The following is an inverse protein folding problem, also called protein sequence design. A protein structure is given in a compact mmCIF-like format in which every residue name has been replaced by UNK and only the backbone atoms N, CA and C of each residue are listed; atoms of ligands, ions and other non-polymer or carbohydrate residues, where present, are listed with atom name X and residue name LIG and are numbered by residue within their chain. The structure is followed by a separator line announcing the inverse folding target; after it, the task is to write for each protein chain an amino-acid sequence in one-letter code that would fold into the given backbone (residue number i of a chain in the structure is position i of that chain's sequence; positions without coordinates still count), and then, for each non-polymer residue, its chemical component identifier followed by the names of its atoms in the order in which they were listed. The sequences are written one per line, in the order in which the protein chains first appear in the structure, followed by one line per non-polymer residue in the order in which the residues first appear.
data_IF_428790921759
#
_entry.id   IF_428790921759
#
_cell.length_a   1.000
_cell.length_b   1.000
_cell.length_c   1.000
_cell.angle_alpha   90.00
_cell.angle_beta   90.00
_cell.angle_gamma   90.00
#
_symmetry.space_group_name_H-M   'P 1'
#
loop_
_entity.id
_entity.type
_entity.pdbx_description
1 polymer ?
#
# COMPACT_ATOMS: atom_id res chain seq x y z
N UNK A 1 -1.90 8.79 -8.58
CA UNK A 1 -2.41 8.18 -7.76
C UNK A 1 -3.06 8.90 -6.46
N UNK A 2 -4.00 9.09 -5.83
CA UNK A 2 -4.25 9.42 -4.57
C UNK A 2 -5.08 8.83 -3.84
N UNK A 3 -4.45 8.88 -2.58
CA UNK A 3 -5.04 8.53 -1.09
C UNK A 3 -5.56 9.18 -0.52
N UNK A 4 -6.26 9.18 0.39
CA UNK A 4 -7.11 10.26 1.52
C UNK A 4 -5.95 10.24 2.62
N UNK A 5 -5.75 11.62 2.52
CA UNK A 5 -4.81 12.26 3.83
C UNK A 5 -5.42 11.80 5.41
N UNK A 6 -6.71 11.75 5.69
CA UNK A 6 -7.50 11.32 6.72
C UNK A 6 -6.91 9.76 7.19
N UNK A 7 -7.03 9.14 5.99
CA UNK A 7 -6.85 7.49 6.36
C UNK A 7 -5.73 7.39 6.08
N UNK A 8 -4.70 8.01 5.88
CA UNK A 8 -3.05 8.05 5.00
C UNK A 8 -2.97 7.95 6.96
N UNK A 9 -3.01 9.22 7.77
CA UNK A 9 -2.57 9.59 9.09
C UNK A 9 -3.18 8.25 10.10
N UNK A 10 -4.31 7.97 9.69
CA UNK A 10 -5.01 6.72 10.78
C UNK A 10 -4.51 5.82 10.42
N UNK A 11 -4.00 5.26 9.43
CA UNK A 11 -3.61 3.75 9.10
C UNK A 11 -1.43 3.88 9.56
N UNK A 12 -1.12 5.15 9.81
CA UNK A 12 0.44 5.45 9.74
C UNK A 12 0.88 4.95 8.49
N UNK A 13 0.57 5.51 7.68
CA UNK A 13 1.36 5.86 6.15
C UNK A 13 2.92 6.33 6.46
N UNK A 14 3.70 5.26 5.52
CA UNK A 14 5.35 5.96 5.94
C UNK A 14 5.58 6.18 4.90
N UNK A 15 6.50 6.95 4.33
CA UNK A 15 7.57 7.27 3.09
C UNK A 15 8.92 6.04 3.80
N UNK A 16 9.29 5.42 2.96
CA UNK A 16 10.68 4.47 3.83
C UNK A 16 11.67 5.09 2.17
N UNK A 17 12.81 4.65 2.81
CA UNK A 17 14.11 5.05 2.13
C UNK A 17 15.15 3.57 2.43
N UNK A 18 14.68 2.97 3.75
CA UNK A 18 15.57 1.61 4.47
C UNK A 18 14.49 0.75 4.63
N UNK A 19 14.48 -0.53 5.01
CA UNK A 19 14.26 -1.79 5.71
C UNK A 19 15.51 -2.44 6.23
N UNK A 20 15.68 -2.44 7.68
CA UNK A 20 16.60 -3.06 8.85
C UNK A 20 18.07 -2.75 8.86
N UNK A 21 18.09 -1.24 8.31
CA UNK A 21 19.21 -0.89 8.03
C UNK A 21 19.46 -0.20 6.94
N UNK A 22 19.48 -1.05 5.54
CA UNK A 22 19.89 -1.05 4.23
C UNK A 22 18.73 -0.39 3.44
N UNK A 23 19.27 -0.10 2.88
CA UNK A 23 18.69 1.06 1.08
C UNK A 23 17.49 0.19 1.22
N UNK A 24 16.80 0.54 0.01
CA UNK A 24 15.95 -0.37 -0.58
C UNK A 24 16.27 -0.44 -1.76
N UNK A 25 16.52 -1.93 -1.99
CA UNK A 25 16.72 -2.73 -3.45
C UNK A 25 15.86 -1.38 -4.82
N UNK A 26 16.11 -1.81 -6.04
CA UNK A 26 15.50 -1.68 -6.74
C UNK A 26 14.19 -1.67 -6.81
N UNK A 27 14.29 -3.38 -7.15
CA UNK A 27 13.01 -3.81 -7.17
C UNK A 27 12.03 -3.44 -6.60
N UNK A 28 12.47 -3.40 -4.83
CA UNK A 28 11.31 -3.03 -3.76
C UNK A 28 11.06 -1.75 -3.88
N UNK A 29 11.77 -0.62 -4.62
CA UNK A 29 11.58 0.67 -5.17
C UNK A 29 12.57 1.80 -4.64
N UNK A 30 13.46 1.64 -4.52
CA UNK A 30 14.82 2.51 -4.23
C UNK A 30 14.50 3.95 -5.47
N UNK A 31 14.70 5.09 -5.24
CA UNK A 31 15.41 5.33 -3.28
C UNK A 31 13.85 5.37 -2.09
N UNK A 32 13.11 5.50 -2.40
CA UNK A 32 11.98 5.82 -1.76
C UNK A 32 10.74 5.60 -1.91
N UNK A 33 9.84 4.96 -1.48
CA UNK A 33 8.70 4.04 -1.08
C UNK A 33 7.57 4.85 -0.38
N UNK A 34 5.88 5.14 -0.79
CA UNK A 34 5.07 5.00 -0.17
C UNK A 34 4.70 3.51 0.52
N UNK A 35 4.03 3.31 1.58
CA UNK A 35 4.12 2.32 2.75
C UNK A 35 3.10 2.81 3.69
N UNK A 36 1.41 2.02 3.32
CA UNK A 36 0.40 1.68 4.24
C UNK A 36 0.16 0.29 4.12
N UNK A 37 0.33 -0.12 5.04
CA UNK A 37 -0.04 -1.29 5.35
C UNK A 37 -1.68 -2.33 5.64
N UNK A 38 -2.50 -1.18 5.73
CA UNK A 38 -3.71 -1.36 5.68
C UNK A 38 -4.43 -1.12 4.42
N UNK A 39 -3.77 -1.42 3.22
CA UNK A 39 -4.35 -1.17 1.56
C UNK A 39 -3.21 -2.06 1.17
N UNK A 40 -3.71 -2.66 -0.39
CA UNK A 40 -3.18 -3.55 -0.98
C UNK A 40 -1.96 -2.88 -1.63
N UNK A 41 -0.83 -3.49 -1.66
CA UNK A 41 0.61 -3.18 -2.08
C UNK A 41 0.62 -2.29 -3.04
N UNK A 42 -0.52 -2.26 -4.53
CA UNK A 42 -0.55 -2.11 -5.61
C UNK A 42 -1.09 0.09 -5.15
N UNK A 43 -1.43 0.14 -4.25
CA UNK A 43 -1.48 1.92 -3.33
C UNK A 43 -0.41 2.01 -2.86
N UNK A 44 0.91 1.64 -2.51
CA UNK A 44 1.97 1.89 -2.56
C UNK A 44 3.05 2.46 -3.86
N UNK A 45 3.20 3.14 -3.70
CA UNK A 45 4.32 3.90 -5.00
C UNK A 45 5.53 3.73 -4.65
N UNK A 46 6.03 2.87 -5.92
CA UNK A 46 7.52 2.83 -5.81
C UNK A 46 8.37 4.25 -6.17
N UNK A 47 9.30 4.24 -6.36
CA UNK A 47 9.99 5.37 -6.29
C UNK A 47 9.76 6.89 -6.58
N UNK A 48 8.96 6.72 -5.60
CA UNK A 48 8.72 8.31 -5.26
C UNK A 48 8.89 9.32 -5.40
N UNK A 49 8.84 10.12 -6.74
CA UNK A 49 9.34 11.68 -6.88
C UNK A 49 8.74 12.58 -6.33
N UNK A 50 7.38 12.69 -6.26
CA UNK A 50 6.20 13.75 -5.73
C UNK A 50 5.48 13.66 -5.27
N UNK A 51 4.89 14.23 -4.20
CA UNK A 51 4.07 14.19 -3.20
C UNK A 51 2.72 15.82 -3.50
N UNK A 52 1.83 15.48 -3.71
CA UNK A 52 1.13 16.64 -3.88
C UNK A 52 -0.52 16.68 -2.91
N UNK A 53 -0.53 17.92 -2.00
CA UNK A 53 -1.79 17.53 -1.43
C UNK A 53 -3.12 18.28 -2.64
N UNK A 54 -4.10 17.62 -2.71
CA UNK A 54 -5.11 18.20 -3.63
C UNK A 54 -6.38 17.21 -2.75
N UNK A 55 -7.84 18.41 -2.83
CA UNK A 55 -9.22 18.00 -2.90
C UNK A 55 -9.68 17.32 -4.31
N UNK A 56 -8.78 17.40 -5.43
CA UNK A 56 -9.18 16.34 -6.19
C UNK A 56 -9.01 15.09 -6.11
N UNK A 57 -10.00 13.73 -6.67
CA UNK A 57 -9.13 12.37 -6.49
C UNK A 57 -9.05 11.58 -8.27
N UNK A 58 -7.69 11.99 -8.40
CA UNK A 58 -7.50 11.29 -9.56
C UNK A 58 -6.91 9.71 -9.11
N UNK A 59 -8.07 9.01 -10.42
CA UNK A 59 -7.35 8.02 -10.41
C UNK A 59 -6.03 6.75 -10.80
N UNK A 60 -5.14 6.26 -10.10
CA UNK A 60 -3.99 5.23 -10.25
C UNK A 60 -3.91 4.94 -11.80
N UNK A 61 -2.66 4.56 -12.15
CA UNK A 61 -2.36 3.10 -13.06
C UNK A 61 -3.54 2.17 -13.05
N UNK A 62 -3.27 0.98 -11.99
CA UNK A 62 -4.14 0.32 -11.95
C UNK A 62 -5.56 0.52 -11.38
N UNK A 63 -6.10 1.25 -11.28
CA UNK A 63 -7.87 1.59 -11.02
C UNK A 63 -7.99 2.21 -12.59
N UNK A 64 -7.54 2.65 -13.38
CA UNK A 64 -7.75 2.84 -15.10
C UNK A 64 -7.50 2.01 -15.71
N UNK A 65 -6.44 0.99 -15.70
CA UNK A 65 -6.00 -0.01 -16.22
C UNK A 65 -6.46 -1.38 -16.14
N UNK A 66 -7.11 -1.90 -15.05
CA UNK A 66 -7.26 -2.61 -14.39
C UNK A 66 -8.24 -2.98 -13.68
N UNK A 67 -9.54 -1.73 -13.73
CA UNK A 67 -10.40 -1.21 -12.66
C UNK A 67 -9.86 -1.91 -11.30
N UNK A 68 -8.91 -1.67 -10.80
CA UNK A 68 -9.14 -2.22 -9.44
C UNK A 68 -9.40 -1.65 -8.49
N UNK A 69 -10.16 -1.24 -7.09
CA UNK A 69 -10.90 -0.59 -6.30
C UNK A 69 -10.40 0.63 -5.69
N UNK A 70 -10.81 1.70 -6.08
CA UNK A 70 -10.91 3.07 -5.60
C UNK A 70 -9.50 3.50 -4.04
N UNK A 71 -10.46 2.44 -3.45
CA UNK A 71 -9.93 3.07 -2.12
C UNK A 71 -8.40 2.02 -1.52
N UNK A 72 -8.50 0.79 -2.05
CA UNK A 72 -7.56 -0.21 -2.17
C UNK A 72 -7.37 -0.83 -0.78
N UNK A 73 -8.68 -0.75 0.01
CA UNK A 73 -8.40 -1.68 1.66
C UNK A 73 -8.45 -3.03 1.76
N UNK A 74 -7.24 -3.45 2.21
CA UNK A 74 -7.82 -4.82 2.71
C UNK A 74 -9.24 -5.31 2.61
N UNK A 75 -9.63 -6.20 1.97
CA UNK A 75 -10.91 -6.86 2.44
C UNK A 75 -11.20 -7.72 3.70
N UNK A 76 -12.46 -8.12 4.47
CA UNK A 76 -12.49 -9.30 5.05
C UNK A 76 -12.83 -10.66 3.93
N UNK A 77 -11.98 -11.50 3.83
CA UNK A 77 -11.63 -12.60 3.45
C UNK A 77 -10.22 -13.83 3.77
N UNK A 78 -10.66 -14.70 2.75
CA UNK A 78 -9.61 -16.12 2.68
C UNK A 78 -8.18 -15.38 1.94
N UNK A 79 -6.81 -15.18 2.19
CA UNK A 79 -6.18 -14.71 1.13
C UNK A 79 -4.98 -16.04 1.84
N UNK A 80 -4.75 -16.58 -0.09
CA UNK A 80 -2.67 -17.23 0.36
C UNK A 80 -2.04 -16.41 0.64
N UNK A 81 -1.25 -16.19 1.82
CA UNK A 81 -0.25 -16.01 2.36
C UNK A 81 0.91 -16.51 1.47
N UNK A 82 1.77 -15.87 0.89
CA UNK A 82 2.30 -16.39 -0.64
C UNK A 82 3.52 -16.72 0.62
N UNK A 83 4.16 -16.18 1.39
CA UNK A 83 5.63 -16.41 2.04
C UNK A 83 5.22 -17.59 2.90
N UNK A 84 3.86 -17.71 3.30
CA UNK A 84 3.72 -19.05 4.34
C UNK A 84 3.38 -20.36 3.66
N UNK A 85 2.81 -19.90 2.62
CA UNK A 85 2.29 -20.98 1.56
C UNK A 85 1.26 -21.63 2.49
N UNK A 86 0.36 -20.49 3.32
CA UNK A 86 -1.18 -21.05 3.87
C UNK A 86 -2.16 -20.00 3.65
N UNK A 87 -3.44 -20.55 3.02
CA UNK A 87 -4.89 -19.86 3.70
C UNK A 87 -5.34 -19.15 4.91
N UNK A 88 -5.31 -18.29 5.36
CA UNK A 88 -5.43 -17.74 6.42
C UNK A 88 -7.33 -16.70 5.76
N UNK A 89 -7.67 -16.24 6.83
CA UNK A 89 -8.80 -15.17 7.16
C UNK A 89 -8.20 -14.48 7.45
N UNK A 90 -8.17 -13.07 6.43
CA UNK A 90 -7.94 -11.24 7.45
C UNK A 90 -9.53 -11.28 7.55
N UNK A 91 -9.47 -10.17 8.84
CA UNK A 91 -10.27 -9.65 9.39
C UNK A 91 -11.12 -8.45 8.04
N UNK A 92 -10.09 -7.93 7.53
CA UNK A 92 -10.22 -6.94 6.42
C UNK A 92 -9.84 -5.34 7.27
N UNK A 93 -9.99 -5.38 8.77
CA UNK A 93 -9.62 -3.71 9.08
C UNK A 93 -8.02 -3.32 9.46
N UNK A 94 -7.42 -2.62 8.82
CA UNK A 94 -6.52 -1.92 9.14
C UNK A 94 -5.22 -3.07 8.42
N UNK A 95 -4.34 -2.53 9.37
CA UNK A 95 -2.69 -3.31 8.96
C UNK A 95 -3.12 -4.82 9.69
N UNK A 96 -2.53 -5.42 8.46
CA UNK A 96 -2.76 -7.36 8.73
C UNK A 96 -1.25 -7.50 10.07
N UNK A 97 -1.35 -7.84 10.96
CA UNK A 97 -0.34 -8.15 11.75
C UNK A 97 -0.39 -10.21 12.73
N UNK A 98 -1.27 -10.46 12.02
CA UNK A 98 -2.07 -11.89 12.05
C UNK A 98 -1.46 -12.56 11.00
N UNK A 99 -0.15 -12.97 11.25
CA UNK A 99 0.54 -13.66 10.12
C UNK A 99 0.86 -14.86 10.71
#
# INVERSE_FOLDING_TARGET
MTISSSNALENRAMIIWAVDGEPLSLEEGYPIRLVDFSLYRYKGVKCLSELYFTDEFEQGFWESKAGYCKEGKIKAKRYRIVDLQENRFINGSGEVTDF
#
